data_IF_801701762098
#
_entry.id   IF_801701762098
#
_cell.length_a   1.000
_cell.length_b   1.000
_cell.length_c   1.000
_cell.angle_alpha   90.00
_cell.angle_beta   90.00
_cell.angle_gamma   90.00
#
_symmetry.space_group_name_H-M   'P 1'
#
loop_
_entity.id
_entity.type
_entity.pdbx_description
1 polymer ?
#
# COMPACT_ATOMS: atom_id res chain seq x y z
N UNK A 1 -0.79 -11.45 -11.86
CA UNK A 1 -0.71 -10.00 -11.76
C UNK A 1 -1.82 -9.39 -12.43
N UNK A 2 -2.02 -7.95 -11.87
CA UNK A 2 -2.86 -7.00 -12.87
C UNK A 2 -2.10 -6.42 -14.27
N UNK A 3 -3.04 -6.20 -15.36
CA UNK A 3 -1.96 -5.83 -16.27
C UNK A 3 -1.11 -4.51 -16.37
N UNK A 4 -1.58 -3.64 -15.33
CA UNK A 4 -0.90 -2.48 -15.20
C UNK A 4 0.43 -2.66 -14.06
N UNK A 5 0.63 -3.63 -13.66
CA UNK A 5 2.05 -4.24 -12.93
C UNK A 5 2.68 -4.84 -13.19
N UNK A 6 2.16 -5.43 -14.56
CA UNK A 6 3.04 -6.34 -15.36
C UNK A 6 4.10 -5.01 -16.36
N UNK A 7 3.20 -3.93 -16.65
CA UNK A 7 3.86 -3.16 -17.32
C UNK A 7 5.38 -2.79 -16.85
N UNK A 8 4.43 -2.58 -15.56
CA UNK A 8 5.73 -2.41 -14.85
C UNK A 8 7.53 -3.54 -15.01
N UNK A 9 6.90 -4.52 -13.93
CA UNK A 9 7.83 -5.75 -14.22
C UNK A 9 8.60 -5.84 -14.89
N UNK A 10 8.18 -6.13 -16.68
CA UNK A 10 8.71 -5.56 -18.06
C UNK A 10 9.60 -4.71 -18.26
N UNK A 11 8.85 -3.15 -17.75
CA UNK A 11 10.08 -2.20 -17.57
C UNK A 11 10.94 -2.22 -17.14
N UNK A 12 11.48 -2.70 -16.50
CA UNK A 12 12.69 -3.21 -15.08
C UNK A 12 13.45 -4.45 -15.66
N UNK A 13 12.61 -5.28 -16.39
CA UNK A 13 13.57 -6.05 -17.17
C UNK A 13 13.95 -5.89 -18.11
N UNK A 14 13.84 -4.99 -19.14
CA UNK A 14 14.05 -4.95 -20.29
C UNK A 14 14.98 -3.81 -20.08
N UNK A 15 15.17 -2.96 -18.76
CA UNK A 15 16.05 -2.04 -18.28
C UNK A 15 17.28 -2.83 -17.84
N UNK A 16 17.11 -3.62 -16.75
CA UNK A 16 18.14 -4.96 -16.38
C UNK A 16 18.18 -5.93 -17.08
N UNK A 17 18.08 -5.95 -18.71
CA UNK A 17 18.31 -7.34 -19.07
C UNK A 17 19.75 -7.03 -19.34
N UNK A 18 20.61 -6.51 -19.46
CA UNK A 18 22.25 -6.62 -20.08
C UNK A 18 22.49 -7.57 -18.73
N UNK A 19 22.45 -7.03 -17.63
CA UNK A 19 22.46 -7.56 -16.44
C UNK A 19 22.01 -8.96 -16.11
N UNK A 20 20.57 -9.14 -16.30
CA UNK A 20 19.87 -10.23 -15.91
C UNK A 20 20.44 -11.43 -16.73
N UNK A 21 20.19 -11.28 -17.82
CA UNK A 21 20.64 -12.15 -19.42
C UNK A 21 22.55 -12.44 -18.97
N UNK A 22 23.16 -12.04 -18.42
CA UNK A 22 24.61 -12.25 -18.60
C UNK A 22 25.53 -11.91 -19.81
N UNK A 23 25.02 -10.78 -20.34
CA UNK A 23 25.92 -9.98 -21.46
C UNK A 23 27.09 -9.08 -20.70
N UNK A 24 26.50 -8.57 -19.17
CA UNK A 24 27.55 -8.04 -18.41
C UNK A 24 28.01 -8.82 -17.09
N UNK A 25 29.63 -9.46 -17.06
CA UNK A 25 30.04 -9.51 -15.96
C UNK A 25 29.65 -8.99 -14.50
N UNK A 26 29.89 -9.79 -13.56
CA UNK A 26 29.38 -9.57 -12.36
C UNK A 26 30.23 -8.06 -11.58
N UNK A 27 31.52 -7.79 -12.23
CA UNK A 27 32.53 -6.98 -11.75
C UNK A 27 32.02 -5.59 -12.54
N UNK A 28 31.34 -5.81 -13.71
CA UNK A 28 31.20 -4.40 -14.66
C UNK A 28 29.47 -3.80 -14.35
N UNK A 29 28.70 -4.82 -13.73
CA UNK A 29 27.55 -4.70 -13.28
C UNK A 29 27.56 -3.27 -12.71
N UNK A 30 28.37 -2.84 -11.56
CA UNK A 30 27.68 -1.26 -10.73
C UNK A 30 28.22 -0.05 -12.24
N UNK A 31 29.77 -0.44 -12.85
CA UNK A 31 29.48 0.40 -13.86
C UNK A 31 28.75 0.27 -14.73
N UNK A 32 28.06 -0.49 -15.84
CA UNK A 32 26.35 -0.44 -15.99
C UNK A 32 25.63 0.79 -15.20
N UNK A 33 25.03 0.21 -14.14
CA UNK A 33 24.34 0.49 -13.22
C UNK A 33 24.64 2.62 -13.39
N UNK A 34 25.78 2.34 -12.85
CA UNK A 34 26.13 3.98 -13.05
C UNK A 34 25.86 4.49 -14.44
N UNK A 35 26.10 4.49 -15.42
CA UNK A 35 25.90 5.06 -16.83
C UNK A 35 24.22 4.80 -17.22
N UNK A 36 23.71 3.61 -16.48
CA UNK A 36 21.95 3.66 -16.42
C UNK A 36 21.47 4.77 -15.95
N UNK A 37 22.07 5.49 -14.47
CA UNK A 37 21.95 6.46 -13.75
C UNK A 37 21.42 7.44 -15.18
N UNK A 38 22.79 7.92 -15.59
CA UNK A 38 22.57 9.09 -16.47
C UNK A 38 21.67 9.37 -17.66
N UNK A 39 21.40 8.10 -17.71
CA UNK A 39 20.06 7.94 -18.97
C UNK A 39 18.81 8.81 -18.30
N UNK A 40 18.11 9.08 -19.21
CA UNK A 40 16.84 9.42 -19.52
C UNK A 40 15.68 8.44 -19.84
N UNK A 41 14.56 7.80 -18.67
CA UNK A 41 13.85 7.40 -19.64
C UNK A 41 12.55 7.53 -19.27
N UNK A 42 11.86 6.61 -19.96
CA UNK A 42 10.43 6.87 -19.63
C UNK A 42 9.41 5.85 -18.97
N UNK A 43 9.35 5.95 -17.79
CA UNK A 43 8.14 4.94 -17.17
C UNK A 43 7.38 4.44 -17.56
N UNK A 44 6.73 3.45 -17.62
CA UNK A 44 5.04 3.15 -17.74
C UNK A 44 4.23 3.51 -17.03
N UNK A 45 4.26 4.70 -16.41
CA UNK A 45 3.16 5.55 -15.79
C UNK A 45 3.16 7.34 -17.24
N UNK A 46 4.58 7.32 -18.24
CA UNK A 46 4.75 8.52 -19.01
C UNK A 46 5.63 9.17 -18.67
N UNK A 47 6.06 9.32 -17.69
CA UNK A 47 7.19 9.86 -16.71
C UNK A 47 8.30 9.82 -17.36
N UNK A 48 9.13 10.97 -17.60
CA UNK A 48 10.52 11.00 -17.79
C UNK A 48 11.48 11.37 -16.33
N UNK A 49 12.44 10.34 -16.18
CA UNK A 49 13.06 10.39 -15.51
C UNK A 49 14.74 9.48 -15.17
N UNK A 50 15.02 10.16 -14.48
CA UNK A 50 16.52 8.76 -14.23
C UNK A 50 16.37 8.08 -12.81
N UNK A 51 16.34 6.86 -13.08
CA UNK A 51 16.54 6.32 -12.07
C UNK A 51 17.55 6.18 -11.67
N UNK A 52 17.16 6.03 -10.07
CA UNK A 52 18.81 5.93 -8.97
C UNK A 52 19.27 4.95 -8.81
N UNK A 53 20.55 5.16 -8.60
CA UNK A 53 21.00 3.66 -8.90
C UNK A 53 20.72 2.85 -6.88
N UNK A 54 20.10 2.85 -6.42
CA UNK A 54 19.73 2.34 -5.19
C UNK A 54 18.44 2.09 -5.71
N UNK A 55 17.59 2.34 -6.46
CA UNK A 55 16.52 1.99 -7.02
C UNK A 55 16.92 0.42 -7.90
N UNK A 56 17.78 0.90 -8.59
CA UNK A 56 18.55 -0.22 -9.92
C UNK A 56 19.00 -1.67 -8.92
N UNK A 57 19.71 -1.03 -8.25
CA UNK A 57 20.49 -2.11 -7.28
C UNK A 57 18.91 -3.08 -6.48
N UNK A 58 18.19 -2.30 -6.08
CA UNK A 58 16.74 -2.84 -5.30
C UNK A 58 16.20 -3.75 -6.18
N UNK A 59 15.88 -3.62 -7.46
CA UNK A 59 15.23 -3.82 -8.46
C UNK A 59 15.79 -5.20 -8.79
N UNK A 60 17.34 -5.29 -9.10
CA UNK A 60 18.36 -5.99 -9.63
C UNK A 60 18.10 -7.05 -8.69
N UNK A 61 18.70 -7.36 -7.22
CA UNK A 61 18.70 -7.69 -6.13
C UNK A 61 17.64 -8.82 -5.34
N UNK A 62 15.98 -7.71 -6.22
CA UNK A 62 14.62 -8.45 -5.87
C UNK A 62 14.71 -9.73 -7.19
N UNK A 63 14.86 -9.69 -8.53
CA UNK A 63 14.81 -9.99 -9.78
C UNK A 63 15.60 -11.51 -9.34
N UNK A 64 16.53 -11.12 -8.42
CA UNK A 64 17.76 -12.51 -8.71
C UNK A 64 17.35 -12.96 -7.15
N UNK A 65 16.43 -12.70 -6.37
CA UNK A 65 15.89 -13.48 -5.50
C UNK A 65 14.47 -14.23 -5.81
N UNK A 66 13.71 -13.37 -5.98
CA UNK A 66 12.02 -14.02 -6.65
C UNK A 66 11.82 -13.99 -8.11
N UNK A 67 12.91 -13.85 -8.95
CA UNK A 67 12.16 -13.70 -10.62
C UNK A 67 11.30 -12.65 -10.83
N UNK A 68 10.87 -12.74 -12.38
CA UNK A 68 10.12 -11.84 -12.95
C UNK A 68 9.07 -10.96 -12.26
N UNK A 69 8.50 -12.33 -11.10
CA UNK A 69 6.87 -11.35 -10.61
C UNK A 69 7.13 -10.39 -9.79
N UNK A 70 8.58 -10.51 -9.38
CA UNK A 70 8.94 -9.61 -8.13
C UNK A 70 9.33 -8.10 -8.40
N UNK A 71 9.59 -7.64 -9.96
CA UNK A 71 9.69 -6.85 -10.35
C UNK A 71 8.03 -5.93 -10.45
N UNK A 72 7.33 -6.40 -10.49
CA UNK A 72 5.88 -6.38 -10.88
C UNK A 72 5.83 -5.37 -9.56
N UNK A 73 4.63 -3.94 -9.81
CA UNK A 73 4.65 -3.04 -8.45
C UNK A 73 3.85 -4.05 -7.34
N UNK A 74 4.58 -4.36 -6.35
CA UNK A 74 3.80 -4.33 -4.87
C UNK A 74 2.98 -2.51 -4.62
N UNK A 75 1.48 -3.37 -3.94
CA UNK A 75 1.12 -2.49 -3.10
C UNK A 75 1.71 -2.30 -2.36
N UNK A 76 1.78 -1.11 -1.65
CA UNK A 76 1.93 -0.76 0.24
C UNK A 76 1.86 -1.91 0.78
N UNK A 77 2.48 -2.18 1.80
CA UNK A 77 2.03 -2.74 3.08
C UNK A 77 1.13 -2.16 3.75
N UNK A 78 1.35 -1.29 4.11
CA UNK A 78 0.66 -0.36 4.99
C UNK A 78 -0.64 0.28 4.29
N UNK A 79 -0.66 0.08 3.14
CA UNK A 79 -1.85 0.39 2.31
C UNK A 79 -3.48 -0.04 2.61
N UNK A 80 -4.11 1.08 3.74
CA UNK A 80 -5.18 0.77 4.27
C UNK A 80 -5.08 0.85 5.94
N UNK A 81 -3.75 0.96 6.52
CA UNK A 81 -3.91 1.66 7.80
C UNK A 81 -3.64 2.52 7.67
N UNK A 82 -4.61 3.04 8.90
CA UNK A 82 -4.11 4.57 9.61
C UNK A 82 -3.26 4.70 10.19
N UNK A 83 -2.27 6.10 10.00
CA UNK A 83 -1.22 6.54 10.13
C UNK A 83 -1.34 7.07 11.38
N UNK A 84 -2.51 7.61 12.17
CA UNK A 84 -3.01 8.53 12.97
C UNK A 84 -3.64 7.34 14.00
N UNK A 85 -4.27 6.42 13.89
CA UNK A 85 -4.77 5.42 14.41
C UNK A 85 -3.64 4.03 15.08
N UNK A 86 -3.48 4.14 15.88
CA UNK A 86 -2.24 2.61 16.22
C UNK A 86 -3.22 1.26 16.18
N UNK A 87 -2.94 0.43 15.47
CA UNK A 87 -3.66 -1.18 15.16
C UNK A 87 -4.14 -1.06 16.90
N UNK A 88 -3.78 -1.09 17.90
CA UNK A 88 -4.61 -1.23 19.20
C UNK A 88 -5.72 -0.61 19.52
N UNK A 89 -5.84 0.56 18.41
CA UNK A 89 -7.43 1.64 18.78
C UNK A 89 -8.06 0.82 17.66
N UNK A 90 -7.78 0.02 17.09
CA UNK A 90 -8.86 -0.50 15.96
C UNK A 90 -9.23 -2.17 16.32
N UNK A 91 -8.44 -2.72 17.45
CA UNK A 91 -9.21 -3.37 17.87
C UNK A 91 -10.58 -3.92 18.87
N UNK A 92 -10.69 -2.52 19.57
CA UNK A 92 -11.37 -2.52 20.55
C UNK A 92 -12.96 -1.54 19.88
N UNK A 93 -13.66 -1.81 18.91
CA UNK A 93 -14.88 -1.75 18.34
C UNK A 93 -15.76 -3.07 18.89
N UNK A 94 -15.35 -4.06 19.87
CA UNK A 94 -15.99 -4.89 20.96
C UNK A 94 -17.02 -4.23 21.37
N UNK A 95 -17.07 -3.07 22.18
CA UNK A 95 -17.63 -2.43 22.92
C UNK A 95 -19.06 -1.96 22.09
N UNK A 96 -19.01 -1.86 20.67
CA UNK A 96 -20.07 -1.65 19.93
C UNK A 96 -20.38 -3.05 19.40
N UNK A 97 -19.97 -4.18 19.49
CA UNK A 97 -21.06 -5.09 19.31
C UNK A 97 -21.87 -5.47 20.73
N UNK A 98 -21.74 -4.93 21.25
CA UNK A 98 -22.14 -5.34 22.61
C UNK A 98 -23.37 -4.52 23.09
N UNK A 99 -23.11 -3.17 22.33
CA UNK A 99 -23.99 -1.95 22.46
C UNK A 99 -24.11 -1.31 21.28
N UNK A 100 -24.64 -1.95 19.96
CA UNK A 100 -25.00 -1.49 19.05
C UNK A 100 -25.95 -0.29 18.20
N UNK A 101 -26.56 0.21 19.47
CA UNK A 101 -26.80 1.89 19.35
C UNK A 101 -26.34 2.54 19.24
N UNK A 102 -25.40 2.53 20.55
CA UNK A 102 -25.19 3.51 20.79
C UNK A 102 -24.90 4.65 19.47
N UNK A 103 -25.19 6.25 19.66
CA UNK A 103 -24.25 6.83 18.89
C UNK A 103 -23.11 7.39 18.24
N UNK A 104 -22.52 7.81 17.22
CA UNK A 104 -21.12 7.93 16.72
C UNK A 104 -20.73 9.08 17.55
N UNK A 105 -21.21 9.83 17.98
CA UNK A 105 -20.82 11.02 18.99
C UNK A 105 -20.72 10.43 20.48
N UNK A 106 -21.20 9.30 20.67
CA UNK A 106 -20.97 8.38 21.96
C UNK A 106 -19.83 7.56 21.73
N UNK A 107 -19.78 6.87 20.59
CA UNK A 107 -18.90 6.19 20.22
C UNK A 107 -17.23 7.19 20.53
N UNK A 108 -17.53 8.37 19.69
CA UNK A 108 -16.35 9.27 19.28
C UNK A 108 -15.27 10.11 20.77
N UNK A 109 -17.06 10.44 21.90
CA UNK A 109 -16.51 10.67 23.29
C UNK A 109 -16.00 9.75 23.89
N UNK A 110 -16.12 8.26 23.77
CA UNK A 110 -15.27 7.16 24.50
C UNK A 110 -14.13 6.76 24.12
N UNK A 111 -13.74 6.84 22.50
CA UNK A 111 -12.35 7.10 21.98
C UNK A 111 -11.27 8.45 22.59
N UNK A 112 -11.99 9.43 22.57
CA UNK A 112 -11.33 10.53 22.81
C UNK A 112 -10.98 9.96 24.67
N UNK A 113 -11.94 10.11 25.35
CA UNK A 113 -11.59 9.35 26.82
C UNK A 113 -10.42 8.64 27.34
N UNK A 114 -10.19 7.14 26.28
CA UNK A 114 -9.74 5.82 26.44
C UNK A 114 -8.22 6.08 25.93
N UNK A 115 -8.46 7.14 24.79
CA UNK A 115 -6.96 7.24 23.77
C UNK A 115 -6.80 8.44 23.51
N UNK A 116 -7.34 9.89 23.84
CA UNK A 116 -6.87 11.16 23.64
C UNK A 116 -7.55 11.59 22.04
N UNK A 117 -8.17 10.88 21.25
CA UNK A 117 -8.10 11.35 20.12
C UNK A 117 -9.76 10.68 19.63
N UNK A 118 -10.35 11.71 19.03
CA UNK A 118 -11.46 11.72 18.08
C UNK A 118 -11.01 11.70 16.73
N UNK A 119 -11.81 10.42 15.72
CA UNK A 119 -12.15 10.19 14.37
C UNK A 119 -13.46 10.25 13.81
N UNK A 120 -14.03 11.25 13.92
CA UNK A 120 -15.38 11.50 13.27
C UNK A 120 -15.45 10.53 11.80
N UNK A 121 -14.33 11.18 10.86
CA UNK A 121 -13.98 10.49 9.35
C UNK A 121 -13.65 9.03 9.51
N UNK A 122 -13.35 8.48 10.16
CA UNK A 122 -12.35 7.46 9.78
C UNK A 122 -13.39 6.14 11.23
N UNK A 123 -14.09 6.57 12.06
CA UNK A 123 -14.83 5.73 13.06
C UNK A 123 -16.08 5.01 12.23
N UNK A 124 -16.23 5.43 11.02
CA UNK A 124 -17.10 4.48 9.76
C UNK A 124 -16.40 3.66 9.22
N UNK A 125 -15.47 3.56 9.34
CA UNK A 125 -14.07 3.10 8.45
C UNK A 125 -13.83 2.05 9.57
N UNK A 126 -13.42 2.02 10.34
CA UNK A 126 -12.79 1.27 11.22
C UNK A 126 -14.02 0.37 12.00
N UNK A 127 -15.06 0.87 12.04
CA UNK A 127 -16.15 -0.01 12.23
C UNK A 127 -16.74 -1.17 11.10
N UNK A 128 -16.40 -0.58 9.85
CA UNK A 128 -16.47 -1.36 8.55
C UNK A 128 -15.35 -2.57 8.82
N UNK A 129 -14.12 -2.41 8.51
CA UNK A 129 -13.35 -3.01 8.92
C UNK A 129 -13.11 -4.49 9.78
N UNK A 130 -13.99 -3.82 11.34
CA UNK A 130 -14.11 -4.80 11.84
C UNK A 130 -15.07 -5.31 11.98
N UNK A 131 -16.23 -5.65 11.21
CA UNK A 131 -17.41 -5.88 10.71
C UNK A 131 -18.69 -5.41 11.98
N UNK A 132 -18.11 -4.22 12.72
CA UNK A 132 -19.09 -3.64 13.55
C UNK A 132 -20.26 -2.88 13.31
N UNK A 133 -20.15 -2.27 11.74
CA UNK A 133 -21.31 -1.41 11.65
C UNK A 133 -22.87 -2.25 11.67
N UNK A 134 -23.19 -1.02 11.94
CA UNK A 134 -25.18 -0.91 12.82
C UNK A 134 -25.46 -1.82 11.29
N UNK A 135 -25.31 -2.10 10.29
CA UNK A 135 -25.91 -2.71 8.99
C UNK A 135 -25.11 -4.11 8.99
N UNK A 136 -24.10 -4.65 9.55
CA UNK A 136 -23.68 -5.90 10.10
C UNK A 136 -24.23 -6.33 10.93
N UNK A 137 -24.57 -5.62 12.60
CA UNK A 137 -25.06 -6.42 13.21
C UNK A 137 -26.34 -6.71 13.11
N UNK A 138 -27.76 -5.93 11.98
CA UNK A 138 -28.64 -6.55 11.98
C UNK A 138 -29.50 -5.43 12.90
N UNK A 139 -28.82 -4.11 12.75
CA UNK A 139 -29.77 -2.87 14.04
C UNK A 139 -30.65 -2.41 13.12
N UNK A 140 -29.63 -1.51 11.72
CA UNK A 140 -30.61 -0.95 10.90
C UNK A 140 -30.35 -1.46 9.71
N UNK A 141 -31.54 -1.27 8.65
CA UNK A 141 -31.33 -2.06 7.27
C UNK A 141 -30.65 -0.93 6.56
N UNK A 142 -30.85 0.59 6.82
CA UNK A 142 -30.74 1.74 6.16
C UNK A 142 -29.03 1.86 5.70
N UNK A 143 -28.60 1.43 4.27
CA UNK A 143 -27.16 1.52 3.94
C UNK A 143 -26.87 3.15 4.02
N UNK A 144 -26.16 3.77 4.82
CA UNK A 144 -25.55 4.82 5.17
C UNK A 144 -24.72 5.29 3.54
N UNK A 145 -25.25 6.07 2.90
CA UNK A 145 -24.91 6.72 1.82
C UNK A 145 -24.13 7.70 1.88
N UNK A 146 -22.79 8.25 1.79
CA UNK A 146 -21.95 9.77 1.92
C UNK A 146 -22.59 10.77 0.62
N UNK A 147 -23.44 11.29 0.95
CA UNK A 147 -23.71 12.58 -0.60
C UNK A 147 -21.33 13.32 -0.71
N UNK A 148 -21.49 12.95 -1.73
CA UNK A 148 -20.23 13.20 -2.09
C UNK A 148 -20.47 14.75 -2.28
#
# INVERSE_FOLDING_TARGET
MKSKDEKWALFWCNLLHPVIFGEIEKEQTNLFLKKLCLQEVVFPNGKRKRPTISTLRRKLNRYRKDGFQSLARKARSDRGASRRFSLKLSTKPLNSKEQPRRSDDCLNRFLEKYYGKRSQIHLYRHLRLAGATRLKLGVSQQKVRIRS
#
